data_IF_855530782454
#
_entry.id   IF_855530782454
#
_cell.length_a   1.000
_cell.length_b   1.000
_cell.length_c   1.000
_cell.angle_alpha   90.00
_cell.angle_beta   90.00
_cell.angle_gamma   90.00
#
_symmetry.space_group_name_H-M   'P 1'
#
loop_
_entity.id
_entity.type
_entity.pdbx_description
1 polymer ?
#
# COMPACT_ATOMS: atom_id res chain seq x y z
N UNK A 1 -30.42 -73.12 11.57
CA UNK A 1 -29.43 -72.91 9.76
C UNK A 1 -30.05 -71.43 9.67
N UNK A 2 -31.50 -71.42 8.98
CA UNK A 2 -31.79 -70.61 8.30
C UNK A 2 -31.73 -68.86 8.96
N UNK A 3 -31.64 -68.89 9.92
CA UNK A 3 -31.02 -67.35 10.46
C UNK A 3 -29.33 -66.79 10.53
N UNK A 4 -28.20 -68.49 10.30
CA UNK A 4 -27.21 -68.35 10.60
C UNK A 4 -27.26 -67.97 9.06
N UNK A 5 -27.69 -68.25 8.17
CA UNK A 5 -26.88 -68.11 6.36
C UNK A 5 -27.66 -66.76 5.90
N UNK A 6 -29.04 -66.31 6.49
CA UNK A 6 -29.14 -64.73 6.81
C UNK A 6 -28.46 -63.62 6.69
N UNK A 7 -27.97 -63.89 8.07
CA UNK A 7 -26.74 -63.35 8.18
C UNK A 7 -25.15 -63.15 7.78
N UNK A 8 -24.55 -64.50 6.85
CA UNK A 8 -23.39 -64.64 6.41
C UNK A 8 -24.06 -64.21 5.05
N UNK A 9 -25.52 -64.36 4.46
CA UNK A 9 -25.58 -63.29 2.67
C UNK A 9 -25.46 -61.64 3.31
N UNK A 10 -26.04 -61.23 4.57
CA UNK A 10 -26.00 -60.06 4.87
C UNK A 10 -24.53 -59.48 4.78
N UNK A 11 -23.47 -60.24 5.61
CA UNK A 11 -22.15 -59.56 5.78
C UNK A 11 -21.61 -59.79 4.55
N UNK A 12 -21.56 -61.03 3.17
CA UNK A 12 -21.08 -60.85 1.91
C UNK A 12 -21.47 -60.05 1.09
N UNK A 13 -22.90 -59.37 1.16
CA UNK A 13 -23.60 -58.35 0.23
C UNK A 13 -22.96 -56.81 0.90
N UNK A 14 -22.40 -56.85 2.38
CA UNK A 14 -21.92 -55.76 2.59
C UNK A 14 -20.61 -55.24 2.56
N UNK A 15 -19.54 -56.30 2.41
CA UNK A 15 -18.13 -56.23 2.36
C UNK A 15 -17.80 -55.98 1.31
N UNK A 16 -18.55 -55.52 0.15
CA UNK A 16 -17.82 -54.81 -0.60
C UNK A 16 -18.14 -53.25 -0.74
N UNK A 17 -18.60 -52.94 0.13
CA UNK A 17 -19.04 -51.97 0.15
C UNK A 17 -18.12 -50.78 1.18
N UNK A 18 -18.00 -52.02 2.52
CA UNK A 18 -17.11 -51.47 3.75
C UNK A 18 -15.57 -51.06 2.89
N UNK A 19 -15.56 -52.21 2.07
CA UNK A 19 -13.93 -52.26 0.89
C UNK A 19 -13.69 -50.73 0.57
N UNK A 20 -14.94 -50.46 -0.33
CA UNK A 20 -14.60 -49.25 -1.31
C UNK A 20 -14.85 -48.13 -0.60
N UNK A 21 -15.47 -48.08 0.67
CA UNK A 21 -14.83 -47.01 1.31
C UNK A 21 -13.32 -46.85 1.83
N UNK A 22 -12.65 -47.90 2.45
CA UNK A 22 -11.71 -47.98 2.77
C UNK A 22 -10.51 -47.92 1.97
N UNK A 23 -10.54 -48.01 0.54
CA UNK A 23 -9.60 -47.79 -0.59
C UNK A 23 -9.64 -46.37 -0.96
N UNK A 24 -11.05 -45.63 -0.91
CA UNK A 24 -11.25 -44.30 -1.36
C UNK A 24 -10.58 -43.19 -0.29
N UNK A 25 -10.52 -43.66 1.02
CA UNK A 25 -9.58 -42.90 2.23
C UNK A 25 -8.09 -43.45 1.66
N UNK A 26 -7.66 -44.11 1.31
CA UNK A 26 -6.12 -43.89 1.04
C UNK A 26 -5.64 -43.61 0.25
N UNK A 27 -5.85 -42.84 -0.93
CA UNK A 27 -5.68 -42.55 -2.02
C UNK A 27 -6.56 -41.26 -2.90
N UNK A 28 -6.93 -39.99 -1.67
CA UNK A 28 -6.88 -39.20 -1.98
C UNK A 28 -6.06 -38.09 -1.62
N UNK A 29 -5.39 -37.42 -2.06
CA UNK A 29 -4.45 -36.21 -1.46
C UNK A 29 -5.17 -35.45 -0.78
N UNK A 30 -6.54 -35.15 -0.92
CA UNK A 30 -7.12 -34.39 -0.06
C UNK A 30 -7.70 -34.53 1.37
N UNK A 31 -6.94 -35.58 2.05
CA UNK A 31 -7.13 -36.20 3.44
C UNK A 31 -6.23 -36.43 4.26
N UNK A 32 -4.81 -35.60 3.94
CA UNK A 32 -3.95 -34.98 4.97
C UNK A 32 -4.47 -33.35 5.37
N UNK A 33 -5.29 -33.40 5.63
CA UNK A 33 -5.35 -31.77 6.42
C UNK A 33 -5.95 -32.29 7.55
N UNK A 34 -5.77 -32.59 8.69
CA UNK A 34 -5.84 -32.59 9.98
C UNK A 34 -5.23 -31.39 9.89
N UNK A 35 -6.59 -30.22 10.26
CA UNK A 35 -6.56 -28.96 10.93
C UNK A 35 -5.27 -28.66 11.52
N UNK A 36 -4.24 -27.84 10.64
CA UNK A 36 -3.50 -26.65 11.15
C UNK A 36 -4.15 -26.25 11.83
N UNK A 37 -4.14 -24.97 12.46
CA UNK A 37 -4.98 -24.17 13.08
C UNK A 37 -4.94 -22.93 12.25
N UNK A 38 -5.54 -22.30 11.52
CA UNK A 38 -5.44 -21.37 10.58
C UNK A 38 -3.94 -19.85 11.42
N UNK A 39 -3.52 -19.90 10.78
CA UNK A 39 -2.25 -19.37 11.24
C UNK A 39 -2.09 -18.23 12.23
N UNK A 40 -2.41 -18.40 13.55
CA UNK A 40 -2.12 -17.40 14.34
C UNK A 40 -0.97 -17.47 14.84
N UNK A 41 -0.55 -15.89 15.23
CA UNK A 41 1.10 -16.26 15.54
C UNK A 41 1.06 -16.39 17.02
N UNK A 42 2.13 -17.38 17.76
CA UNK A 42 2.97 -17.56 19.34
C UNK A 42 3.79 -16.61 19.46
N UNK A 43 3.33 -16.40 20.27
CA UNK A 43 4.06 -15.37 21.13
C UNK A 43 5.30 -16.09 22.22
N UNK A 44 6.47 -15.66 22.08
CA UNK A 44 7.47 -16.18 22.34
C UNK A 44 8.23 -15.58 23.71
N UNK A 45 9.57 -15.46 23.85
CA UNK A 45 9.73 -14.83 24.73
C UNK A 45 9.60 -13.41 24.70
N UNK A 46 9.22 -12.70 25.81
CA UNK A 46 9.43 -11.11 25.70
C UNK A 46 10.34 -10.29 26.45
N UNK A 47 11.44 -9.95 25.54
CA UNK A 47 12.72 -9.50 26.14
C UNK A 47 12.63 -8.05 26.97
N UNK A 48 13.51 -8.07 27.92
CA UNK A 48 13.99 -7.07 28.79
C UNK A 48 13.77 -5.61 28.30
N UNK A 49 14.12 -5.48 27.11
CA UNK A 49 13.76 -4.24 26.08
C UNK A 49 13.95 -4.39 24.74
N UNK A 50 13.40 -3.58 23.70
CA UNK A 50 13.53 -3.63 22.09
C UNK A 50 13.88 -2.04 21.81
N UNK A 51 15.28 -1.54 21.20
CA UNK A 51 14.88 -0.70 20.82
C UNK A 51 14.83 -0.48 19.17
N UNK A 52 13.88 0.35 18.70
CA UNK A 52 13.74 0.28 17.09
C UNK A 52 13.54 1.93 16.57
N UNK A 53 13.71 2.12 15.52
CA UNK A 53 13.72 3.12 14.72
C UNK A 53 12.37 3.08 14.12
N UNK A 54 11.42 4.50 14.55
CA UNK A 54 10.28 4.60 14.10
C UNK A 54 11.01 5.63 11.92
N UNK A 55 9.48 5.78 11.52
CA UNK A 55 9.83 6.15 9.72
C UNK A 55 10.83 7.40 10.03
N UNK A 56 10.34 8.49 11.05
CA UNK A 56 11.21 9.66 10.53
C UNK A 56 12.47 9.52 11.14
N UNK A 57 12.79 8.56 11.66
CA UNK A 57 14.59 8.48 12.31
C UNK A 57 14.78 8.79 13.97
N UNK A 58 13.62 8.11 14.33
CA UNK A 58 13.53 8.89 16.13
C UNK A 58 13.90 7.10 16.58
N UNK A 59 14.65 6.75 17.42
CA UNK A 59 15.23 5.67 17.78
C UNK A 59 13.75 5.64 18.84
N UNK A 60 13.36 4.61 19.79
CA UNK A 60 12.51 4.29 20.75
C UNK A 60 12.98 3.45 21.23
N UNK A 61 12.98 3.34 22.45
CA UNK A 61 13.14 1.83 23.54
C UNK A 61 12.12 2.12 24.16
N UNK A 62 11.54 0.63 24.20
CA UNK A 62 10.37 -0.38 24.71
C UNK A 62 11.18 -1.05 25.86
N UNK A 63 10.18 -1.30 27.11
CA UNK A 63 10.64 -1.43 28.06
C UNK A 63 9.86 -3.06 28.07
N UNK A 64 9.99 -3.93 29.00
CA UNK A 64 9.43 -4.83 29.25
C UNK A 64 8.23 -5.07 29.31
N UNK A 65 7.42 -4.16 30.16
CA UNK A 65 6.25 -3.33 30.62
C UNK A 65 5.27 -3.39 29.44
N UNK A 66 6.05 -2.42 28.45
CA UNK A 66 5.06 -2.07 27.12
C UNK A 66 5.13 -3.38 25.60
N UNK A 67 6.93 -3.81 26.35
CA UNK A 67 6.61 -4.95 25.35
C UNK A 67 5.58 -6.31 25.42
N UNK A 68 5.23 -5.89 27.06
CA UNK A 68 3.92 -7.21 27.23
C UNK A 68 2.82 -6.85 27.09
N UNK A 69 2.45 -5.81 27.10
CA UNK A 69 1.25 -5.30 26.62
C UNK A 69 1.22 -5.57 24.75
N UNK A 70 2.44 -4.88 24.12
CA UNK A 70 2.44 -5.61 22.56
C UNK A 70 2.28 -7.31 22.72
N UNK A 71 2.61 -7.82 23.63
CA UNK A 71 2.76 -9.28 23.59
C UNK A 71 0.63 -9.61 23.57
N UNK A 72 0.24 -8.92 24.47
CA UNK A 72 -1.20 -8.85 24.93
C UNK A 72 -1.88 -8.95 22.74
N UNK A 73 -1.60 -7.57 22.93
CA UNK A 73 -2.18 -7.30 21.49
C UNK A 73 -1.93 -8.23 20.54
N UNK A 74 -1.10 -8.99 20.04
CA UNK A 74 -0.63 -10.09 19.63
C UNK A 74 -1.08 -11.43 19.26
N UNK A 75 -1.29 -11.78 21.24
CA UNK A 75 -2.24 -12.71 21.24
C UNK A 75 -3.46 -12.63 21.21
N UNK A 76 -4.27 -11.82 21.46
CA UNK A 76 -5.56 -11.63 21.18
C UNK A 76 -6.14 -11.15 20.04
N UNK A 77 -5.24 -10.49 19.00
CA UNK A 77 -5.43 -10.91 17.79
C UNK A 77 -5.22 -11.65 16.76
N UNK A 78 -4.30 -12.52 17.10
CA UNK A 78 -4.12 -14.02 17.09
C UNK A 78 -5.01 -14.92 17.17
N UNK A 79 -5.91 -14.64 18.39
CA UNK A 79 -7.27 -15.51 18.61
C UNK A 79 -8.48 -15.35 17.74
N UNK A 80 -8.70 -13.56 17.10
CA UNK A 80 -9.82 -14.09 16.53
C UNK A 80 -9.79 -13.84 14.62
N UNK A 81 -10.30 -14.45 14.32
CA UNK A 81 -10.74 -14.73 12.83
C UNK A 81 -11.05 -13.33 12.01
N UNK A 82 -10.47 -13.19 11.14
CA UNK A 82 -10.13 -12.08 9.96
C UNK A 82 -8.83 -11.38 10.20
N UNK A 83 -8.24 -11.08 11.76
CA UNK A 83 -7.51 -10.09 12.08
C UNK A 83 -6.30 -10.27 11.22
N UNK A 84 -5.86 -11.26 11.16
CA UNK A 84 -4.52 -11.59 10.75
C UNK A 84 -3.65 -10.66 10.85
N UNK A 85 -2.28 -10.89 10.00
CA UNK A 85 -0.94 -9.80 10.30
C UNK A 85 -1.24 -8.28 10.27
N UNK A 86 -2.18 -7.95 9.44
CA UNK A 86 -2.08 -6.40 9.12
C UNK A 86 -2.82 -6.10 10.32
N UNK A 87 -4.06 -6.31 10.57
CA UNK A 87 -5.03 -5.98 11.36
C UNK A 87 -3.62 -6.07 13.15
N UNK A 88 -3.01 -7.08 13.22
CA UNK A 88 -2.17 -6.75 14.71
C UNK A 88 -1.23 -5.63 14.43
N UNK A 89 -0.77 -5.60 13.13
CA UNK A 89 0.27 -4.16 13.08
C UNK A 89 -0.17 -3.52 13.11
N UNK A 90 -1.88 -2.76 12.64
CA UNK A 90 -2.35 -1.88 12.63
C UNK A 90 -2.84 -1.68 14.08
N UNK A 91 -2.84 -2.31 14.76
CA UNK A 91 -3.28 -1.98 16.39
C UNK A 91 -1.96 -1.87 17.03
N UNK A 92 -0.62 -2.37 16.84
CA UNK A 92 0.23 -2.11 17.72
C UNK A 92 0.49 -0.87 17.45
N UNK A 93 0.62 -0.05 15.85
CA UNK A 93 0.60 0.73 15.40
C UNK A 93 -0.40 2.03 16.41
N UNK A 94 -1.32 1.66 16.65
CA UNK A 94 -2.33 2.34 17.33
C UNK A 94 -1.59 2.88 18.88
N UNK A 95 -1.32 1.64 19.23
CA UNK A 95 -1.41 2.10 20.49
C UNK A 95 0.28 2.55 21.03
N UNK A 96 1.08 2.29 19.69
CA UNK A 96 2.46 3.25 19.81
C UNK A 96 2.10 4.55 19.62
N UNK A 97 1.12 5.01 18.54
CA UNK A 97 0.71 6.02 18.36
C UNK A 97 0.16 7.15 19.98
N UNK A 98 -0.60 6.41 20.83
CA UNK A 98 -1.60 6.52 21.64
C UNK A 98 -1.28 6.78 22.78
N UNK A 99 -0.30 6.13 23.06
CA UNK A 99 -0.02 5.93 24.80
C UNK A 99 1.42 5.80 24.45
N UNK A 100 2.24 5.53 23.48
CA UNK A 100 3.70 4.09 23.29
C UNK A 100 3.50 3.38 24.18
N UNK A 101 2.76 1.94 23.89
CA UNK A 101 2.26 1.15 24.59
C UNK A 101 2.21 1.42 25.92
N UNK A 102 1.56 2.15 26.44
CA UNK A 102 1.85 1.96 27.72
C UNK A 102 -0.15 2.08 28.30
N UNK A 103 -0.03 1.76 29.49
CA UNK A 103 -1.53 1.54 30.03
C UNK A 103 -1.69 2.70 31.11
N UNK A 104 -2.26 3.88 30.73
CA UNK A 104 -2.42 5.24 31.23
C UNK A 104 -3.51 5.09 31.63
N UNK A 105 -3.55 5.52 32.94
CA UNK A 105 -5.15 5.53 33.92
C UNK A 105 -5.07 7.34 33.69
N UNK A 106 -6.16 7.78 33.82
CA UNK A 106 -7.01 9.53 33.64
C UNK A 106 -7.55 9.32 35.07
N UNK A 107 -7.19 9.98 36.27
CA UNK A 107 -7.29 9.88 37.61
C UNK A 107 -8.28 11.25 37.55
N UNK A 108 -7.93 12.42 37.09
CA UNK A 108 -8.09 13.56 36.90
C UNK A 108 -9.69 13.46 36.51
N UNK A 109 -10.33 12.33 35.55
CA UNK A 109 -11.53 12.12 35.25
C UNK A 109 -12.11 11.19 35.66
N UNK A 110 -11.40 9.98 36.11
CA UNK A 110 -11.86 8.81 36.78
C UNK A 110 -10.77 8.51 37.69
N UNK A 111 -10.76 8.87 38.53
CA UNK A 111 -10.58 8.52 40.12
C UNK A 111 -9.60 7.17 40.47
N UNK A 112 -10.54 6.62 40.38
CA UNK A 112 -10.80 4.46 40.05
C UNK A 112 -9.67 4.35 39.30
N UNK A 113 -9.49 4.99 38.38
CA UNK A 113 -8.74 4.28 37.19
C UNK A 113 -7.01 4.37 37.78
N UNK A 114 -6.80 5.10 38.83
CA UNK A 114 -5.63 5.23 39.36
C UNK A 114 -5.52 3.43 40.32
N UNK A 115 -6.64 2.85 40.77
CA UNK A 115 -6.69 1.65 41.28
C UNK A 115 -5.76 0.37 40.47
N UNK A 116 -5.99 0.53 39.01
CA UNK A 116 -5.47 -0.42 38.24
C UNK A 116 -4.13 -0.28 38.09
N UNK A 117 -3.64 -1.19 37.55
CA UNK A 117 -2.11 -1.62 36.89
C UNK A 117 -2.11 -0.65 35.66
N UNK A 118 -1.19 0.56 36.13
CA UNK A 118 -1.15 1.43 35.04
C UNK A 118 0.67 2.08 35.20
N UNK A 119 1.02 2.46 33.95
CA UNK A 119 2.29 2.84 33.35
C UNK A 119 2.45 4.23 33.77
N UNK A 120 1.57 5.24 33.94
CA UNK A 120 1.26 6.45 34.19
C UNK A 120 0.14 7.51 33.90
N UNK A 121 -0.18 8.08 34.34
CA UNK A 121 -1.89 9.20 34.19
C UNK A 121 -1.70 10.08 32.85
N UNK A 122 -2.68 9.91 32.05
CA UNK A 122 -2.93 10.50 31.03
C UNK A 122 -3.54 11.83 31.12
N UNK A 123 -3.57 12.98 30.51
CA UNK A 123 -3.86 13.94 30.23
C UNK A 123 -5.25 14.40 29.58
N UNK A 124 -5.12 13.60 28.17
CA UNK A 124 -6.32 13.85 27.25
C UNK A 124 -7.54 13.77 27.72
N UNK A 125 -8.62 14.57 27.72
CA UNK A 125 -10.22 14.15 27.80
C UNK A 125 -10.36 13.47 28.98
N UNK A 126 -11.13 12.22 28.84
CA UNK A 126 -11.07 11.16 29.85
C UNK A 126 -11.10 10.04 28.83
N UNK A 127 -9.43 9.59 28.42
CA UNK A 127 -9.44 9.06 27.69
C UNK A 127 -8.72 7.46 28.50
N UNK A 128 -8.76 6.72 28.57
CA UNK A 128 -7.91 5.43 29.04
C UNK A 128 -7.13 4.87 27.95
N UNK A 129 -5.80 4.04 28.61
CA UNK A 129 -6.02 2.54 28.08
C UNK A 129 -4.43 2.81 27.04
N UNK A 130 -4.28 1.63 26.67
CA UNK A 130 -3.06 1.51 25.54
C UNK A 130 -3.47 2.61 23.94
N UNK A 131 -5.26 2.26 23.73
CA UNK A 131 -5.52 2.65 22.80
C UNK A 131 -6.21 4.47 23.09
N UNK A 132 -6.51 4.61 24.03
CA UNK A 132 -6.77 6.27 24.85
C UNK A 132 -8.54 5.94 24.51
N UNK A 133 -8.73 4.93 25.01
CA UNK A 133 -10.36 4.82 24.56
C UNK A 133 -11.37 5.57 25.27
N UNK A 134 -12.48 5.86 25.70
CA UNK A 134 -13.23 6.58 26.46
C UNK A 134 -14.49 5.93 26.35
N UNK A 135 -14.72 5.70 28.10
CA UNK A 135 -15.72 5.46 28.19
C UNK A 135 -17.35 6.00 28.30
N UNK A 136 -16.95 7.27 28.34
CA UNK A 136 -17.94 8.30 27.14
C UNK A 136 -18.28 8.31 25.92
N UNK A 137 -18.04 7.68 25.20
CA UNK A 137 -17.87 7.09 24.01
C UNK A 137 -18.25 5.86 23.85
N UNK A 138 -18.60 4.91 24.70
CA UNK A 138 -19.27 3.72 24.70
C UNK A 138 -18.14 2.31 24.99
N UNK A 139 -16.89 2.69 24.78
CA UNK A 139 -15.55 2.06 24.70
C UNK A 139 -16.20 0.89 25.63
N UNK A 140 -16.15 0.90 26.66
CA UNK A 140 -16.50 0.50 27.81
C UNK A 140 -16.28 0.59 29.03
N UNK A 141 -16.29 0.26 29.93
CA UNK A 141 -15.90 0.95 31.61
C UNK A 141 -14.70 1.14 32.04
N UNK A 142 -14.34 1.67 33.37
CA UNK A 142 -13.19 2.24 33.21
C UNK A 142 -12.80 0.88 33.94
N UNK A 143 -12.93 0.06 34.45
CA UNK A 143 -12.14 -1.41 34.87
C UNK A 143 -11.95 -2.08 33.28
N UNK A 144 -12.37 -2.08 32.27
CA UNK A 144 -12.65 -2.65 31.19
C UNK A 144 -11.36 -2.22 30.15
N UNK A 145 -11.54 -1.04 30.50
CA UNK A 145 -10.63 -0.08 29.46
C UNK A 145 -9.08 0.09 30.43
N UNK A 146 -9.07 0.12 31.29
CA UNK A 146 -8.02 -0.82 32.44
C UNK A 146 -7.76 -2.20 31.88
N UNK A 147 -7.90 -2.35 31.32
CA UNK A 147 -7.52 -3.80 30.89
C UNK A 147 -7.33 -4.21 29.95
N UNK A 148 -5.64 -4.89 29.80
CA UNK A 148 -5.15 -4.76 28.16
C UNK A 148 -5.64 -5.65 27.34
N UNK A 149 -6.20 -6.68 27.82
CA UNK A 149 -7.06 -8.31 27.00
C UNK A 149 -8.43 -7.14 26.61
N UNK A 150 -9.48 -6.60 27.06
CA UNK A 150 -10.45 -6.63 26.72
C UNK A 150 -10.21 -4.84 25.71
N UNK A 151 -9.41 -4.16 25.87
CA UNK A 151 -9.06 -3.21 24.90
C UNK A 151 -8.37 -3.56 23.73
N UNK A 152 -7.58 -4.66 23.81
CA UNK A 152 -7.32 -5.62 21.99
C UNK A 152 -8.22 -5.87 21.65
N UNK A 153 -8.97 -6.33 22.69
CA UNK A 153 -10.49 -7.16 21.86
C UNK A 153 -11.32 -6.16 21.20
N UNK A 154 -11.57 -5.12 21.77
CA UNK A 154 -12.36 -3.90 21.49
C UNK A 154 -12.04 -2.92 20.50
N UNK A 155 -10.48 -3.13 20.31
CA UNK A 155 -9.75 -2.11 19.26
C UNK A 155 -10.42 -2.95 17.69
N UNK A 156 -9.84 -4.52 17.80
CA UNK A 156 -10.66 -5.41 16.98
C UNK A 156 -11.67 -5.10 16.52
N UNK A 157 -12.84 -5.32 17.87
CA UNK A 157 -14.27 -5.48 17.54
C UNK A 157 -14.83 -6.56 16.64
N UNK A 158 -15.52 -6.03 15.87
CA UNK A 158 -16.48 -7.28 14.75
C UNK A 158 -17.48 -7.97 15.68
N UNK A 159 -18.17 -8.68 15.13
CA UNK A 159 -19.52 -9.63 15.59
C UNK A 159 -19.25 -10.39 16.91
N UNK A 160 -18.53 -10.47 17.17
CA UNK A 160 -17.69 -10.89 18.93
C UNK A 160 -16.71 -10.11 19.50
N UNK A 161 -16.69 -9.20 19.59
CA UNK A 161 -16.35 -7.51 20.09
C UNK A 161 -16.62 -7.71 21.36
N UNK A 162 -16.34 -6.87 22.52
CA UNK A 162 -16.76 -6.79 23.40
C UNK A 162 -17.59 -5.01 23.69
N UNK A 163 -17.17 -4.82 22.62
CA UNK A 163 -17.90 -3.52 22.05
C UNK A 163 -19.30 -3.22 21.24
N UNK A 164 -19.77 -4.62 21.14
CA UNK A 164 -21.19 -5.02 20.14
C UNK A 164 -21.35 -4.05 19.40
N UNK A 165 -19.93 -4.08 18.36
CA UNK A 165 -20.16 -3.26 16.77
C UNK A 165 -20.03 -1.97 17.40
N UNK A 166 -20.22 -0.66 18.76
CA UNK A 166 -20.39 0.17 18.64
C UNK A 166 -19.85 0.72 20.23
N UNK A 167 -18.21 1.50 19.86
CA UNK A 167 -17.84 2.06 18.44
C UNK A 167 -17.51 1.08 17.67
N UNK A 168 -16.97 1.25 16.23
CA UNK A 168 -16.88 0.54 16.03
C UNK A 168 -15.26 0.03 15.81
N UNK A 169 -14.71 -1.63 15.66
CA UNK A 169 -13.43 -2.12 15.93
C UNK A 169 -12.96 -2.01 14.76
N UNK A 170 -11.84 -2.42 14.31
CA UNK A 170 -11.26 -3.15 13.46
C UNK A 170 -12.11 -3.44 12.06
N UNK A 171 -12.38 -4.74 12.56
CA UNK A 171 -13.21 -5.62 11.59
C UNK A 171 -14.41 -5.05 11.45
N UNK A 172 -15.02 -4.12 11.97
CA UNK A 172 -16.65 -3.19 12.16
C UNK A 172 -16.73 -2.68 10.71
N UNK A 173 -15.17 -2.42 9.87
CA UNK A 173 -14.76 -1.22 9.08
C UNK A 173 -15.06 -2.28 7.80
N UNK A 174 -15.80 -1.53 6.80
CA UNK A 174 -15.69 -2.53 5.89
C UNK A 174 -14.55 -2.16 4.59
N UNK A 175 -13.87 -3.27 4.22
CA UNK A 175 -12.76 -3.31 3.00
C UNK A 175 -11.13 -2.80 3.85
N UNK A 176 -10.99 -3.13 5.26
CA UNK A 176 -10.05 -2.43 6.25
C UNK A 176 -9.40 -2.93 5.25
N UNK A 177 -8.87 -4.52 4.91
CA UNK A 177 -8.17 -5.28 4.53
C UNK A 177 -7.46 -4.56 4.00
N UNK A 178 -8.00 -3.69 2.70
CA UNK A 178 -7.66 -2.91 1.22
C UNK A 178 -7.38 -1.36 1.89
N UNK A 179 -7.20 -0.79 3.22
CA UNK A 179 -6.96 0.45 3.45
C UNK A 179 -5.54 0.34 4.23
N UNK A 180 -4.99 1.17 3.67
CA UNK A 180 -3.30 1.71 4.35
C UNK A 180 -3.29 1.58 6.15
N UNK A 181 -2.21 1.02 6.44
CA UNK A 181 -2.38 0.35 7.79
C UNK A 181 -2.99 1.60 9.12
N UNK A 182 -1.78 2.70 8.76
CA UNK A 182 -2.37 4.15 9.29
C UNK A 182 -3.52 4.70 9.10
N UNK A 183 -4.68 4.66 8.08
CA UNK A 183 -5.53 4.60 7.92
C UNK A 183 -6.46 3.78 8.56
N UNK A 184 -6.05 2.77 8.00
CA UNK A 184 -7.16 1.61 9.41
C UNK A 184 -7.30 1.88 10.81
N UNK A 185 -6.12 2.31 11.39
CA UNK A 185 -5.90 2.61 12.30
C UNK A 185 -6.53 3.63 12.43
N UNK A 186 -6.58 4.78 11.97
CA UNK A 186 -7.27 6.19 11.93
C UNK A 186 -9.12 5.49 11.81
N UNK A 187 -9.08 5.05 11.01
CA UNK A 187 -10.81 4.79 10.96
C UNK A 187 -10.94 3.79 12.35
N UNK A 188 -10.61 3.62 13.14
CA UNK A 188 -10.77 2.76 14.23
C UNK A 188 -10.92 3.91 15.81
N UNK A 189 -9.60 4.68 15.79
CA UNK A 189 -9.03 5.77 16.63
C UNK A 189 -10.01 7.59 16.73
N UNK A 190 -10.46 7.50 15.08
CA UNK A 190 -10.91 9.06 14.88
C UNK A 190 -10.10 9.68 15.30
N UNK A 191 -8.68 9.59 15.27
CA UNK A 191 -8.14 10.16 16.11
C UNK A 191 -7.55 12.32 15.33
N UNK A 192 -7.55 13.15 16.09
CA UNK A 192 -7.16 14.49 15.02
C UNK A 192 -6.07 14.48 14.09
N UNK A 193 -4.95 13.36 14.11
CA UNK A 193 -3.55 13.00 13.51
C UNK A 193 -3.61 12.12 13.01
N UNK A 194 -4.70 12.02 12.11
CA UNK A 194 -4.43 10.69 10.99
C UNK A 194 -2.83 10.02 10.52
N UNK A 195 -1.96 10.84 10.19
CA UNK A 195 -0.72 11.00 9.64
C UNK A 195 0.33 10.11 10.89
N UNK A 196 -0.01 10.03 11.95
CA UNK A 196 0.99 9.37 12.92
C UNK A 196 1.21 8.48 12.87
N UNK A 197 0.11 7.82 12.54
CA UNK A 197 0.39 5.98 13.12
C UNK A 197 1.24 5.64 12.06
N UNK A 198 1.55 5.93 10.78
CA UNK A 198 2.54 5.52 9.61
C UNK A 198 3.89 5.58 9.76
N UNK A 199 4.42 6.43 10.51
CA UNK A 199 5.96 6.87 11.48
C UNK A 199 6.00 5.11 12.37
N UNK A 200 4.98 4.53 13.24
CA UNK A 200 5.39 3.46 14.29
C UNK A 200 5.37 2.27 13.13
N UNK A 201 5.07 2.05 11.64
CA UNK A 201 4.67 0.78 11.20
C UNK A 201 6.09 0.14 11.18
N UNK A 202 7.44 0.85 11.12
CA UNK A 202 8.33 -0.02 11.22
C UNK A 202 8.89 -0.32 12.57
N UNK A 203 8.59 -0.24 13.79
CA UNK A 203 8.53 -0.31 15.10
C UNK A 203 7.40 -1.62 15.20
N UNK A 204 6.40 -1.36 15.04
CA UNK A 204 5.39 -2.45 15.14
C UNK A 204 5.85 -3.88 14.21
N UNK A 205 6.50 -3.49 13.40
CA UNK A 205 6.77 -5.04 12.66
C UNK A 205 8.13 -5.47 13.03
N UNK A 206 9.10 -4.57 14.01
CA UNK A 206 10.12 -5.32 14.39
C UNK A 206 9.66 -6.18 16.23
N UNK A 207 8.56 -5.20 16.64
CA UNK A 207 7.82 -6.41 17.51
C UNK A 207 6.90 -7.15 17.17
N UNK A 208 5.96 -7.51 16.64
CA UNK A 208 5.39 -8.87 15.79
C UNK A 208 7.00 -9.89 15.54
N UNK A 209 8.20 -9.18 14.95
CA UNK A 209 9.27 -10.06 14.66
C UNK A 209 9.94 -10.32 15.73
N UNK A 210 9.88 -9.52 16.39
CA UNK A 210 10.78 -10.29 18.02
C UNK A 210 10.55 -10.96 18.66
N UNK A 211 8.65 -10.70 19.12
CA UNK A 211 7.66 -11.27 19.66
C UNK A 211 7.39 -12.48 19.47
N UNK A 212 7.41 -12.81 17.93
CA UNK A 212 6.85 -14.27 17.37
C UNK A 212 7.97 -15.25 17.19
N UNK A 213 8.92 -14.54 16.61
CA UNK A 213 10.58 -15.48 16.42
C UNK A 213 10.88 -16.33 17.62
N UNK A 214 10.65 -17.74 17.20
CA UNK A 214 10.67 -18.89 18.73
C UNK A 214 11.67 -18.59 18.94
N UNK A 215 12.16 -18.58 20.70
CA UNK A 215 13.04 -18.29 21.06
C UNK A 215 14.46 -19.18 21.02
N UNK A 216 15.46 -18.05 20.51
CA UNK A 216 16.90 -18.64 21.02
C UNK A 216 17.20 -17.22 21.81
N UNK A 217 17.64 -17.37 23.24
CA UNK A 217 17.95 -16.19 24.02
C UNK A 217 19.46 -16.44 23.76
N UNK A 218 20.25 -14.90 23.54
CA UNK A 218 21.63 -14.96 24.27
C UNK A 218 21.94 -13.71 23.99
N UNK A 219 23.07 -12.13 24.41
CA UNK A 219 22.57 -11.09 24.69
C UNK A 219 23.08 -10.90 22.66
N UNK A 220 22.21 -10.08 22.59
CA UNK A 220 22.44 -9.47 20.92
C UNK A 220 23.17 -8.01 21.52
N UNK A 221 24.60 -8.45 21.35
CA UNK A 221 25.61 -7.03 21.42
C UNK A 221 25.21 -6.91 20.02
N UNK A 222 24.49 -5.38 19.81
CA UNK A 222 24.64 -4.65 18.35
C UNK A 222 25.78 -4.46 17.65
N UNK A 223 26.25 -5.91 17.33
CA UNK A 223 27.30 -5.57 16.42
C UNK A 223 26.63 -4.61 14.78
N UNK A 224 27.43 -3.93 14.60
CA UNK A 224 26.80 -2.93 13.18
C UNK A 224 26.27 -4.24 12.53
N UNK A 225 25.18 -3.89 12.20
CA UNK A 225 24.08 -4.58 10.55
C UNK A 225 25.28 -4.46 9.51
N UNK A 226 25.74 -5.48 9.01
CA UNK A 226 26.42 -5.10 7.50
C UNK A 226 24.65 -4.74 7.00
N UNK A 227 25.64 -3.40 5.62
CA UNK A 227 24.58 -2.89 5.04
C UNK A 227 24.43 -3.85 3.87
N UNK A 228 23.98 -4.42 4.10
CA UNK A 228 22.85 -5.41 3.16
C UNK A 228 22.57 -5.11 1.69
N UNK A 229 24.23 -5.29 0.55
CA UNK A 229 24.12 -5.16 -0.39
C UNK A 229 22.29 -5.26 -1.26
N UNK A 230 22.69 -4.28 -2.10
CA UNK A 230 20.99 -4.56 -3.14
C UNK A 230 20.74 -6.28 -2.92
N UNK A 231 19.87 -6.37 -2.39
CA UNK A 231 19.65 -7.78 -3.06
C UNK A 231 18.80 -8.38 -4.51
N UNK A 232 18.69 -9.22 -5.29
CA UNK A 232 18.77 -9.36 -6.54
C UNK A 232 17.15 -8.95 -7.44
N UNK A 233 17.40 -7.74 -8.28
CA UNK A 233 16.12 -7.29 -8.56
C UNK A 233 15.18 -8.42 -8.88
N UNK A 234 13.82 -8.53 -8.51
CA UNK A 234 13.29 -8.88 -9.01
C UNK A 234 12.70 -8.81 -10.11
N UNK A 235 12.42 -9.81 -11.09
CA UNK A 235 11.87 -9.41 -12.38
C UNK A 235 10.45 -9.13 -12.02
N UNK A 236 9.69 -8.10 -12.58
CA UNK A 236 8.42 -8.03 -12.58
C UNK A 236 7.57 -8.88 -13.65
N UNK A 237 6.84 -9.26 -13.42
CA UNK A 237 5.81 -9.87 -14.18
C UNK A 237 4.56 -9.41 -14.82
N UNK A 238 4.39 -8.19 -14.09
CA UNK A 238 3.50 -7.80 -14.59
C UNK A 238 3.95 -6.14 -14.78
N UNK A 239 3.26 -4.67 -15.22
CA UNK A 239 3.49 -3.71 -15.64
C UNK A 239 1.52 -3.16 -15.23
N UNK A 240 1.20 -1.87 -14.11
CA UNK A 240 0.05 -1.31 -14.17
C UNK A 240 -0.50 0.14 -14.79
N UNK A 241 -1.08 0.81 -14.93
CA UNK A 241 -1.25 1.75 -14.88
C UNK A 241 -1.20 2.92 -13.61
N UNK A 242 -0.19 3.84 -13.62
CA UNK A 242 -0.15 4.67 -12.10
C UNK A 242 -0.93 5.25 -11.64
N UNK A 243 -2.18 5.12 -12.07
CA UNK A 243 -3.60 5.81 -11.42
C UNK A 243 -4.36 4.86 -11.27
N UNK A 244 -5.43 4.69 -10.41
CA UNK A 244 -6.94 4.34 -10.07
C UNK A 244 -7.46 4.05 -11.17
N UNK A 245 -8.20 3.16 -12.24
CA UNK A 245 -9.25 3.97 -13.04
C UNK A 245 -10.67 4.59 -12.87
N UNK A 246 -10.50 5.31 -13.95
CA UNK A 246 -11.38 6.41 -13.95
C UNK A 246 -11.42 7.51 -12.84
N UNK A 247 -9.93 7.94 -12.32
CA UNK A 247 -9.61 8.94 -11.79
C UNK A 247 -8.85 10.13 -12.79
N UNK A 248 -8.23 9.94 -13.75
CA UNK A 248 -7.65 10.86 -14.29
C UNK A 248 -8.12 10.88 -15.83
N UNK A 249 -7.81 11.86 -16.44
CA UNK A 249 -7.21 12.10 -18.12
C UNK A 249 -6.16 12.57 -18.54
N UNK A 250 -5.87 11.49 -19.85
CA UNK A 250 -4.49 11.95 -20.25
C UNK A 250 -4.13 13.78 -21.05
N UNK A 251 -3.59 14.26 -20.58
CA UNK A 251 -3.69 15.80 -20.78
C UNK A 251 -2.20 16.07 -21.63
N UNK A 252 -1.14 15.59 -21.28
CA UNK A 252 -0.04 16.20 -22.24
C UNK A 252 1.00 14.82 -22.52
N UNK A 253 1.16 14.54 -24.18
CA UNK A 253 2.17 13.44 -24.43
C UNK A 253 3.38 13.97 -24.26
N UNK A 254 4.16 12.79 -24.57
CA UNK A 254 5.91 13.15 -24.78
C UNK A 254 5.83 13.66 -25.66
N UNK A 255 7.26 14.11 -26.20
CA UNK A 255 7.53 15.03 -26.59
C UNK A 255 8.01 16.14 -27.48
N UNK A 256 8.11 17.13 -28.22
CA UNK A 256 8.29 18.37 -28.55
C UNK A 256 7.21 19.06 -28.48
N UNK A 257 6.94 20.26 -27.41
CA UNK A 257 5.99 21.48 -27.29
C UNK A 257 6.22 22.59 -26.69
N UNK A 258 5.71 23.78 -26.83
CA UNK A 258 5.60 24.80 -26.62
C UNK A 258 5.72 24.67 -24.91
N UNK A 259 6.64 24.93 -24.47
CA UNK A 259 6.59 25.31 -22.80
C UNK A 259 4.93 25.77 -22.09
N UNK A 260 4.74 25.48 -21.44
CA UNK A 260 3.28 25.87 -20.96
C UNK A 260 3.28 26.79 -20.07
N UNK A 261 4.62 26.86 -19.17
CA UNK A 261 4.77 27.71 -18.16
C UNK A 261 5.89 29.33 -18.89
N UNK A 262 6.57 28.72 -19.59
CA UNK A 262 7.62 29.95 -20.18
C UNK A 262 7.14 30.27 -21.43
N UNK A 263 6.41 29.59 -22.52
CA UNK A 263 6.20 30.31 -23.91
C UNK A 263 7.30 29.53 -24.63
N UNK A 264 8.52 28.58 -24.68
CA UNK A 264 9.35 28.60 -25.68
C UNK A 264 8.96 27.22 -26.12
N UNK A 265 8.97 27.94 -27.33
CA UNK A 265 8.59 27.11 -28.64
C UNK A 265 9.51 25.45 -29.03
N UNK A 266 10.65 25.63 -28.22
CA UNK A 266 11.08 24.46 -28.15
C UNK A 266 11.86 23.46 -27.12
N UNK A 267 10.82 23.46 -25.72
CA UNK A 267 10.88 22.92 -25.54
C UNK A 267 10.07 21.40 -25.79
N UNK A 268 11.30 20.43 -24.28
CA UNK A 268 10.89 19.11 -24.37
C UNK A 268 10.46 18.47 -23.31
N UNK A 269 9.02 17.64 -23.94
CA UNK A 269 8.47 16.94 -22.35
C UNK A 269 8.80 15.58 -22.23
N UNK A 270 9.49 15.32 -21.41
CA UNK A 270 10.05 13.92 -21.33
C UNK A 270 9.33 12.76 -20.57
N UNK A 271 8.30 13.04 -20.17
CA UNK A 271 7.14 12.21 -19.82
C UNK A 271 5.53 12.28 -20.15
N UNK A 272 4.71 11.56 -19.95
CA UNK A 272 3.20 11.88 -20.19
C UNK A 272 2.00 12.53 -19.06
N UNK A 273 1.54 13.49 -19.20
CA UNK A 273 1.14 14.08 -18.03
C UNK A 273 -0.37 13.62 -17.74
N UNK A 274 -0.91 13.39 -16.96
CA UNK A 274 -2.43 12.63 -16.20
C UNK A 274 -2.96 13.97 -15.52
N UNK A 275 -3.74 14.47 -15.73
CA UNK A 275 -4.90 15.33 -14.80
C UNK A 275 -5.59 14.18 -13.92
N UNK A 276 -5.62 13.98 -12.73
CA UNK A 276 -6.08 13.59 -11.66
C UNK A 276 -6.19 14.65 -10.48
N UNK A 277 -7.78 14.56 -9.33
CA UNK A 277 -8.11 15.22 -8.47
C UNK A 277 -6.55 15.23 -7.85
N UNK A 278 -6.14 16.04 -6.62
CA UNK A 278 -5.01 16.48 -5.80
C UNK A 278 -5.43 15.14 -4.47
N UNK A 279 -4.42 14.92 -4.30
CA UNK A 279 -4.60 13.50 -3.20
C UNK A 279 -5.19 12.29 -4.04
N UNK A 280 -5.41 12.12 -5.50
CA UNK A 280 -5.41 10.85 -6.28
C UNK A 280 -4.18 9.99 -5.57
N UNK A 281 -4.19 8.68 -5.34
CA UNK A 281 -3.10 7.42 -5.46
C UNK A 281 -2.48 7.66 -6.36
N UNK A 282 -0.93 7.43 -6.83
CA UNK A 282 -0.09 7.48 -7.69
C UNK A 282 0.89 5.80 -7.35
N UNK A 283 0.60 4.64 -8.24
CA UNK A 283 0.82 3.47 -7.99
C UNK A 283 2.14 3.42 -8.20
N UNK A 284 2.78 2.75 -8.11
CA UNK A 284 4.28 1.66 -8.94
C UNK A 284 3.56 0.69 -10.39
N UNK A 285 4.36 1.34 -10.87
CA UNK A 285 3.49 0.75 -12.36
C UNK A 285 4.34 -0.37 -13.12
N UNK A 286 5.16 -0.78 -12.06
CA UNK A 286 5.74 -2.41 -11.53
C UNK A 286 6.74 -2.52 -10.35
N UNK A 287 7.11 -3.87 -10.63
CA UNK A 287 7.81 -4.18 -9.12
C UNK A 287 9.29 -3.86 -9.32
N UNK A 288 10.35 -2.83 -8.11
CA UNK A 288 11.05 -2.50 -8.81
C UNK A 288 11.46 -2.28 -6.94
N UNK A 289 12.52 -1.15 -7.33
CA UNK A 289 13.23 -0.31 -5.95
C UNK A 289 13.48 0.78 -6.14
N UNK A 290 13.01 1.64 -5.42
CA UNK A 290 12.99 3.47 -5.52
C UNK A 290 14.20 3.76 -5.40
N UNK A 291 14.79 4.13 -6.35
CA UNK A 291 16.01 4.96 -6.54
C UNK A 291 16.62 6.61 -6.30
N UNK A 292 15.34 7.18 -6.10
CA UNK A 292 15.08 8.76 -5.73
C UNK A 292 13.43 8.56 -5.15
N UNK A 293 13.53 8.99 -4.13
CA UNK A 293 12.25 10.09 -3.30
C UNK A 293 12.91 11.59 -2.69
N UNK A 294 12.74 12.43 -3.32
CA UNK A 294 12.94 13.59 -2.79
C UNK A 294 11.75 14.35 -3.58
N UNK A 295 12.55 15.79 -3.01
CA UNK A 295 12.05 16.94 -3.82
C UNK A 295 12.54 17.65 -4.46
N UNK A 296 12.74 17.80 -6.25
CA UNK A 296 13.55 18.14 -6.78
C UNK A 296 12.89 18.89 -8.05
N UNK A 297 13.59 20.91 -7.31
CA UNK A 297 13.41 21.92 -8.49
C UNK A 297 11.68 21.69 -9.18
N UNK A 298 12.19 21.59 -10.36
CA UNK A 298 10.77 21.90 -11.63
C UNK A 298 9.99 20.35 -11.35
N UNK A 299 10.88 19.02 -11.15
CA UNK A 299 9.15 18.06 -10.69
C UNK A 299 8.66 18.20 -9.47
N UNK A 300 8.92 19.42 -8.42
CA UNK A 300 8.82 19.32 -6.89
C UNK A 300 8.97 17.66 -6.45
N UNK A 301 8.04 17.04 -6.07
CA UNK A 301 7.68 15.71 -5.14
C UNK A 301 8.27 15.17 -6.24
N UNK A 302 9.54 14.21 -6.69
CA UNK A 302 10.02 13.20 -7.39
C UNK A 302 10.11 11.83 -6.96
N UNK A 303 9.72 10.62 -6.95
CA UNK A 303 9.67 9.49 -7.15
C UNK A 303 10.42 9.14 -8.54
N UNK A 304 11.69 7.93 -8.05
CA UNK A 304 12.02 7.40 -9.49
C UNK A 304 12.18 5.58 -8.92
N UNK A 305 11.60 4.78 -9.89
CA UNK A 305 11.42 3.26 -9.36
C UNK A 305 12.34 2.27 -10.47
N UNK A 306 13.44 1.79 -10.42
CA UNK A 306 14.05 0.68 -11.37
C UNK A 306 13.54 -0.50 -11.10
N UNK A 307 13.25 -1.05 -12.31
CA UNK A 307 12.81 -2.20 -12.80
C UNK A 307 13.53 -2.82 -13.20
N UNK A 308 13.14 -4.41 -13.42
CA UNK A 308 13.70 -5.20 -14.37
C UNK A 308 12.72 -6.18 -14.87
N UNK A 309 12.31 -5.68 -16.40
CA UNK A 309 11.36 -6.28 -17.11
C UNK A 309 11.76 -7.09 -18.27
N UNK A 310 11.42 -7.61 -19.08
CA UNK A 310 11.93 -8.31 -20.25
C UNK A 310 13.40 -8.79 -20.15
N UNK A 311 13.96 -8.98 -18.71
CA UNK A 311 15.49 -8.83 -18.94
C UNK A 311 16.40 -7.95 -19.13
N UNK A 312 15.30 -6.55 -19.38
CA UNK A 312 15.85 -5.14 -19.70
C UNK A 312 15.82 -4.57 -18.02
N UNK A 313 16.89 -2.95 -18.40
CA UNK A 313 16.92 -2.21 -16.60
C UNK A 313 15.79 -1.30 -17.36
N UNK A 314 15.14 -0.79 -16.66
CA UNK A 314 13.88 0.62 -16.94
C UNK A 314 13.50 0.81 -15.68
N UNK A 315 13.50 2.37 -15.64
CA UNK A 315 12.93 3.08 -14.54
C UNK A 315 11.68 4.21 -14.93
N UNK A 316 10.88 4.15 -14.24
CA UNK A 316 9.92 4.71 -14.02
C UNK A 316 9.64 5.80 -13.23
N UNK A 317 9.30 7.19 -13.47
CA UNK A 317 9.20 8.15 -12.70
C UNK A 317 8.13 9.18 -12.46
N UNK A 318 7.49 9.35 -11.31
CA UNK A 318 6.38 9.94 -10.93
C UNK A 318 6.85 11.23 -9.80
N UNK A 319 6.41 12.27 -11.06
CA UNK A 319 6.64 14.17 -10.51
C UNK A 319 5.29 14.54 -10.03
N UNK A 320 5.32 16.19 -9.51
CA UNK A 320 4.18 17.04 -9.17
C UNK A 320 3.53 16.72 -7.38
N UNK A 321 3.86 15.64 -6.91
CA UNK A 321 3.49 15.37 -5.41
C UNK A 321 3.70 15.92 -4.74
N UNK A 322 2.83 16.66 -3.57
CA UNK A 322 3.36 17.34 -2.37
C UNK A 322 4.35 16.92 -1.44
N UNK A 323 5.55 17.90 -0.90
CA UNK A 323 6.44 16.78 0.03
C UNK A 323 5.91 15.62 1.04
N UNK A 324 4.61 15.78 1.72
CA UNK A 324 3.73 15.12 2.44
C UNK A 324 2.76 13.95 1.64
N UNK A 325 3.22 13.75 0.71
CA UNK A 325 2.24 12.96 -0.40
C UNK A 325 2.88 12.18 -0.73
N UNK A 326 4.22 11.53 -0.47
CA UNK A 326 5.28 11.06 -1.15
C UNK A 326 5.56 9.72 -0.10
N UNK A 327 5.24 8.43 0.01
CA UNK A 327 5.54 7.26 0.92
C UNK A 327 5.93 6.37 0.62
N UNK A 328 7.38 6.45 0.06
CA UNK A 328 7.98 5.84 0.06
C UNK A 328 9.88 6.15 -0.43
N UNK A 329 10.73 5.93 0.01
CA UNK A 329 12.00 6.62 0.29
C UNK A 329 13.08 5.52 -0.63
N UNK A 330 14.49 6.20 -0.73
CA UNK A 330 15.09 5.52 -1.86
C UNK A 330 15.40 4.42 -1.39
N UNK A 331 15.63 3.19 -1.61
CA UNK A 331 16.36 1.86 -1.14
C UNK A 331 14.75 0.70 -0.95
N UNK A 332 13.91 1.47 -1.33
CA UNK A 332 12.49 0.79 -0.62
C UNK A 332 12.20 0.23 -2.25
N UNK A 333 12.17 -1.77 -1.62
CA UNK A 333 11.36 -2.84 -2.52
C UNK A 333 9.94 -2.17 -2.84
N UNK A 334 9.35 -2.03 -3.90
CA UNK A 334 7.87 -1.41 -4.31
C UNK A 334 7.38 -2.94 -5.31
N UNK A 335 5.95 -3.21 -5.16
CA UNK A 335 5.38 -3.91 -5.81
C UNK A 335 4.35 -3.25 -6.73
N UNK A 336 4.08 -3.73 -8.24
CA UNK A 336 3.39 -3.16 -9.12
C UNK A 336 1.64 -3.11 -8.35
N UNK A 337 1.26 -1.57 -8.59
CA UNK A 337 0.08 -1.58 -8.05
C UNK A 337 0.16 -0.70 -6.52
N UNK A 338 1.54 -1.13 -6.08
CA UNK A 338 1.45 -0.16 -4.30
C UNK A 338 1.21 1.53 -4.71
N UNK A 339 0.90 1.74 -3.94
CA UNK A 339 0.18 3.10 -3.53
C UNK A 339 2.14 4.27 -2.98
N UNK A 340 2.47 5.08 -3.67
CA UNK A 340 4.31 5.10 -3.55
C UNK A 340 3.85 7.06 -3.38
N UNK A 341 3.11 7.47 -3.88
CA UNK A 341 3.00 8.78 -3.71
C UNK A 341 1.37 9.74 -4.00
N UNK A 342 1.52 10.60 -3.86
CA UNK A 342 -0.44 11.05 -3.97
C UNK A 342 -0.23 12.27 -5.18
N UNK A 343 -0.86 11.99 -6.04
CA UNK A 343 -1.20 13.30 -6.99
C UNK A 343 -1.05 15.15 -6.42
N UNK A 344 0.05 15.69 -6.67
CA UNK A 344 -0.21 17.35 -6.33
C UNK A 344 0.08 18.12 -7.37
N UNK A 345 0.42 18.92 -7.11
CA UNK A 345 0.59 20.00 -7.90
C UNK A 345 1.84 21.15 -7.52
N UNK A 346 3.07 20.57 -6.89
CA UNK A 346 4.16 20.78 -6.58
C UNK A 346 5.69 20.74 -7.66
N UNK A 347 5.74 21.80 -7.27
CA UNK A 347 7.48 22.23 -8.18
C UNK A 347 6.74 22.87 -9.66
N UNK A 348 6.93 22.79 -10.73
CA UNK A 348 6.54 23.42 -11.74
C UNK A 348 5.25 22.79 -12.34
N UNK A 349 3.80 22.93 -12.25
CA UNK A 349 2.70 22.43 -12.61
C UNK A 349 1.99 23.93 -12.58
N UNK A 350 1.28 23.50 -13.36
CA UNK A 350 -0.09 24.34 -13.35
C UNK A 350 -1.32 23.65 -13.08
N UNK A 351 -1.48 22.88 -12.40
CA UNK A 351 -2.77 21.86 -11.08
C UNK A 351 -2.35 20.71 -11.44
N UNK A 352 -2.97 20.00 -10.61
CA UNK A 352 -3.11 18.72 -10.49
C UNK A 352 -2.85 17.69 -11.33
N UNK A 353 -1.53 17.23 -11.19
CA UNK A 353 -1.58 15.88 -12.42
C UNK A 353 -0.46 15.41 -11.93
N UNK A 354 -0.23 14.02 -12.63
CA UNK A 354 0.54 12.99 -12.69
C UNK A 354 1.36 13.55 -13.42
N UNK A 355 2.88 13.76 -13.34
CA UNK A 355 3.59 13.62 -14.36
C UNK A 355 4.52 12.32 -14.42
N UNK A 356 3.66 11.47 -15.67
CA UNK A 356 4.92 10.21 -15.92
C UNK A 356 6.04 10.10 -16.44
N UNK A 357 7.42 9.66 -16.21
CA UNK A 357 8.39 9.45 -17.25
C UNK A 357 8.61 7.86 -17.57
N UNK A 358 9.15 7.54 -18.43
CA UNK A 358 9.43 5.90 -18.66
C UNK A 358 11.30 6.11 -18.90
N UNK A 359 12.21 5.76 -18.33
CA UNK A 359 13.65 5.75 -18.83
C UNK A 359 14.19 4.25 -18.86
N UNK A 360 14.46 4.13 -20.20
CA UNK A 360 15.38 2.75 -20.67
C UNK A 360 16.99 3.21 -19.99
N UNK A 361 17.27 1.63 -19.67
CA UNK A 361 18.66 1.71 -18.79
C UNK A 361 18.72 2.08 -17.65
N UNK A 362 17.34 2.86 -16.96
CA UNK A 362 17.32 3.00 -15.64
C UNK A 362 16.96 4.33 -14.74
N UNK A 363 17.50 4.73 -13.76
CA UNK A 363 17.35 5.88 -13.69
C UNK A 363 18.35 6.83 -13.97
N UNK A 364 18.96 6.99 -14.37
CA UNK A 364 19.93 7.83 -15.48
C UNK A 364 19.89 7.93 -17.17
N UNK A 365 18.78 6.92 -17.35
CA UNK A 365 18.39 6.66 -18.63
C UNK A 365 17.60 7.12 -20.03
N UNK A 366 17.75 6.52 -21.06
CA UNK A 366 17.10 8.00 -21.64
C UNK A 366 15.75 7.66 -22.13
N UNK A 367 14.96 8.94 -21.92
CA UNK A 367 13.50 9.15 -21.69
C UNK A 367 12.66 8.38 -22.98
N UNK A 368 12.02 7.79 -22.89
CA UNK A 368 10.89 7.28 -23.67
C UNK A 368 9.78 7.27 -24.01
N UNK A 369 8.60 7.32 -25.20
CA UNK A 369 7.16 7.51 -24.84
C UNK A 369 6.42 6.58 -23.72
N UNK A 370 6.11 7.32 -22.84
CA UNK A 370 5.32 6.31 -22.02
C UNK A 370 3.90 5.58 -22.23
N UNK A 371 3.00 6.65 -23.17
CA UNK A 371 2.06 5.94 -23.50
C UNK A 371 2.39 4.71 -24.44
N UNK A 372 3.30 4.66 -25.33
CA UNK A 372 3.61 3.50 -26.23
C UNK A 372 4.24 2.18 -25.39
N UNK A 373 4.91 2.86 -24.05
CA UNK A 373 5.41 1.86 -23.06
C UNK A 373 4.48 1.07 -22.39
N UNK A 374 3.84 1.85 -21.82
CA UNK A 374 2.40 1.18 -21.24
C UNK A 374 1.15 0.62 -22.05
N UNK A 375 1.28 0.52 -23.62
CA UNK A 375 0.37 -0.30 -24.36
C UNK A 375 1.20 -1.26 -24.75
N UNK A 376 2.17 -0.85 -25.01
CA UNK A 376 3.42 -2.19 -25.48
C UNK A 376 2.99 -3.64 -24.07
N UNK A 377 3.29 -2.77 -22.72
CA UNK A 377 2.41 -4.14 -21.28
C UNK A 377 1.27 -4.01 -21.07
N UNK A 378 0.49 -4.05 -22.00
CA UNK A 378 -1.14 -4.36 -21.78
C UNK A 378 -1.75 -3.78 -20.11
N UNK A 379 -1.11 -2.48 -20.20
CA UNK A 379 -1.68 -1.62 -19.31
C UNK A 379 -2.29 -0.18 -18.88
N UNK A 380 -2.73 0.03 -20.35
CA UNK A 380 -3.19 1.50 -21.10
C UNK A 380 -3.98 0.74 -22.35
N UNK A 381 -4.45 1.84 -23.21
CA UNK A 381 -5.04 2.23 -24.47
C UNK A 381 -5.11 3.64 -24.44
N UNK A 382 -3.77 4.17 -24.71
CA UNK A 382 -3.44 5.72 -24.94
C UNK A 382 -3.10 6.05 -26.13
N UNK A 383 -3.28 7.29 -26.86
CA UNK A 383 -2.97 7.83 -27.52
C UNK A 383 -1.28 8.12 -27.61
N UNK A 384 -0.50 6.97 -28.69
CA UNK A 384 1.26 7.30 -29.02
C UNK A 384 1.34 8.84 -29.79
N UNK A 385 2.67 9.59 -29.07
CA UNK A 385 3.35 10.29 -29.28
C UNK A 385 4.25 9.89 -31.36
N UNK A 386 3.79 10.73 -31.92
CA UNK A 386 4.19 10.95 -33.40
C UNK A 386 5.57 11.24 -33.33
N UNK A 387 6.59 10.78 -32.33
CA UNK A 387 7.76 11.22 -32.18
C UNK A 387 8.64 9.85 -32.54
N UNK A 388 9.70 9.85 -33.74
CA UNK A 388 10.52 8.54 -33.90
C UNK A 388 11.45 8.75 -32.60
N UNK A 389 11.55 7.27 -32.90
CA UNK A 389 12.81 7.18 -31.48
C UNK A 389 13.93 8.05 -31.40
N UNK A 390 14.62 8.82 -30.56
CA UNK A 390 15.97 9.16 -30.37
C UNK A 390 16.97 7.95 -30.63
N UNK A 391 17.74 8.53 -31.09
CA UNK A 391 19.07 7.32 -32.09
C UNK A 391 18.56 6.54 -33.54
N UNK A 392 17.18 6.54 -33.83
CA UNK A 392 17.24 6.07 -35.24
C UNK A 392 18.18 6.99 -36.29
N UNK A 393 19.33 6.83 -36.39
CA UNK A 393 20.37 7.03 -37.67
C UNK A 393 19.96 6.50 -38.77
N UNK A 394 18.55 5.99 -39.18
CA UNK A 394 18.51 5.99 -40.53
C UNK A 394 17.59 7.30 -41.41
N UNK A 395 18.78 7.81 -41.52
CA UNK A 395 19.55 8.70 -42.74
C UNK A 395 19.75 7.77 -43.74
N UNK A 396 18.75 7.17 -43.92
CA UNK A 396 19.11 6.21 -45.48
C UNK A 396 18.89 8.06 -46.36
N UNK A 397 20.11 8.26 -47.05
CA UNK A 397 20.20 9.60 -47.50
C UNK A 397 19.85 8.97 -49.52
N UNK A 398 19.29 7.92 -49.01
CA UNK A 398 18.87 7.56 -50.63
C UNK A 398 17.72 8.08 -51.42
N UNK A 399 17.94 9.61 -51.77
CA UNK A 399 17.76 10.07 -52.59
C UNK A 399 16.45 10.30 -52.83
N UNK A 400 16.21 11.78 -52.53
CA UNK A 400 14.68 12.85 -53.04
C UNK A 400 15.35 14.26 -52.53
N UNK A 401 15.79 14.35 -53.88
CA UNK A 401 15.71 15.74 -54.04
C UNK A 401 14.76 17.19 -53.64
N UNK A 402 15.45 18.00 -52.76
CA UNK A 402 14.31 19.17 -52.15
C UNK A 402 14.23 20.01 -53.24
N UNK A 403 12.33 20.21 -52.92
CA UNK A 403 11.62 20.40 -54.28
C UNK A 403 10.96 22.13 -52.87
N UNK A 404 11.40 23.28 -53.87
CA UNK A 404 10.80 24.59 -53.14
C UNK A 404 9.24 24.27 -52.83
N UNK A 405 9.09 24.98 -51.87
CA UNK A 405 7.60 24.93 -51.21
C UNK A 405 6.86 25.85 -52.30
N UNK A 406 5.84 25.28 -51.98
CA UNK A 406 4.26 25.79 -53.04
C UNK A 406 3.60 26.89 -52.55
N UNK A 407 3.17 28.07 -53.28
CA UNK A 407 2.57 29.13 -53.02
C UNK A 407 1.62 28.58 -52.76
N UNK A 408 0.85 29.02 -51.35
CA UNK A 408 -0.52 29.19 -50.71
C UNK A 408 -1.53 30.16 -51.65
N UNK A 409 -2.28 29.65 -52.35
CA UNK A 409 -3.31 30.67 -53.38
C UNK A 409 -4.50 30.22 -52.23
N UNK A 410 -4.77 31.85 -51.92
CA UNK A 410 -5.90 31.71 -50.90
C UNK A 410 -6.31 33.60 -50.39
N UNK A 411 -7.17 33.86 -50.90
CA UNK A 411 -8.01 35.46 -50.55
C UNK A 411 -7.61 35.80 -49.44
N UNK A 412 -6.94 36.01 -48.29
CA UNK A 412 -7.10 36.18 -46.91
C UNK A 412 -8.11 36.77 -46.38
N UNK A 413 -9.08 37.70 -47.14
CA UNK A 413 -10.04 38.39 -47.01
C UNK A 413 -11.75 37.66 -46.72
N UNK A 414 -11.60 36.50 -47.71
CA UNK A 414 -12.37 35.33 -47.88
C UNK A 414 -12.88 35.21 -46.14
N UNK A 415 -14.57 35.05 -45.81
CA UNK A 415 -14.45 35.04 -44.54
C UNK A 415 -15.46 33.68 -44.81
N UNK A 416 -15.23 32.54 -43.63
CA UNK A 416 -15.66 30.72 -43.79
C UNK A 416 -16.91 31.54 -43.65
N UNK A 417 -17.77 30.30 -44.09
CA UNK A 417 -19.33 30.54 -43.61
C UNK A 417 -19.48 29.78 -42.35
N UNK A 418 -20.33 30.33 -42.09
CA UNK A 418 -21.01 29.90 -39.97
C UNK A 418 -21.60 28.52 -40.36
N UNK A 419 -21.18 27.48 -39.80
CA UNK A 419 -22.02 26.04 -39.66
C UNK A 419 -23.24 25.92 -39.01
N UNK A 420 -23.55 27.04 -38.36
CA UNK A 420 -24.66 27.40 -37.10
C UNK A 420 -26.05 27.90 -38.51
N UNK A 421 -25.98 27.63 -39.79
CA UNK A 421 -26.71 28.09 -40.43
C UNK A 421 -27.46 27.05 -41.87
N UNK A 422 -27.36 26.13 -41.35
CA UNK A 422 -27.91 25.06 -42.69
C UNK A 422 -29.47 25.38 -42.38
N UNK A 423 -30.20 25.73 -43.73
CA UNK A 423 -31.53 25.53 -43.43
C UNK A 423 -32.15 24.58 -44.96
N UNK A 424 -31.14 23.56 -45.50
CA UNK A 424 -31.31 22.90 -46.50
C UNK A 424 -31.27 21.31 -46.16
N UNK A 425 -32.53 20.60 -45.88
CA UNK A 425 -32.10 19.33 -45.71
C UNK A 425 -31.54 18.56 -46.59
N UNK A 426 -30.84 18.85 -47.97
CA UNK A 426 -30.29 17.82 -49.02
C UNK A 426 -29.17 18.25 -49.57
N UNK A 427 -28.37 18.83 -48.37
CA UNK A 427 -26.86 18.79 -48.35
C UNK A 427 -26.00 18.55 -47.06
N UNK A 428 -25.92 17.21 -46.78
CA UNK A 428 -24.74 17.08 -45.63
C UNK A 428 -23.88 16.59 -46.84
#
# INVERSE_FOLDING_TARGET
MRKVIAALAALVLLAPLVGLVSVGLLMNPATVSCAAPAGGFQVGEVPEELTATTRNGETITLGRAELTHAATIIETGSGIEGVGRDGILIALMAALTESRMRMLANTSAYPESGDYPNEGNGSDNDSLGLFQMRPQAGWGTVAELMDPDYQAAAFYGGPGGPNEGSPRGLLDIPGWEQMGKGEAAQAVEVSAYPERYDNYEPVAEQILTTLTSTGAGGPVTADPVPVLAAGPVVESSRVVFPLPEGTWVATSPFGPRTHPITGEEESFHTGADFSAPDGTPILAAADGTVTVSEFSGGYGGLVVIEHQIDGGKVATAYAHSWEDGIHVQAGDQVRAGQHIADVGSSGMSTGPHLHFEVRQGGTDGEYIDPAKWLNDHDAADLPEADVPPAGSEDCDTGAGASGDPVPVEGDPDELVDDPTSCTDPDRC
#
